data_IF_037549137369
#
_entry.id   IF_037549137369
#
_cell.length_a   1.000
_cell.length_b   1.000
_cell.length_c   1.000
_cell.angle_alpha   90.00
_cell.angle_beta   90.00
_cell.angle_gamma   90.00
#
_symmetry.space_group_name_H-M   'P 1'
#
loop_
_entity.id
_entity.type
_entity.pdbx_description
1 polymer ?
#
# COMPACT_ATOMS: atom_id res chain seq x y z
N UNK A 1 2.54 6.44 -20.37
CA UNK A 1 2.40 4.76 -20.08
C UNK A 1 1.57 4.32 -19.01
N UNK A 2 0.61 3.57 -19.73
CA UNK A 2 -0.13 2.87 -18.70
C UNK A 2 0.46 1.49 -18.37
N UNK A 3 0.30 1.82 -16.60
CA UNK A 3 0.94 0.60 -15.78
C UNK A 3 -0.39 -0.50 -15.59
N UNK A 4 0.20 -1.38 -15.28
CA UNK A 4 -0.62 -2.85 -15.32
C UNK A 4 -0.25 -3.15 -13.34
N UNK A 5 -1.46 -4.36 -13.27
CA UNK A 5 -1.06 -4.46 -12.16
C UNK A 5 -0.15 -5.88 -12.37
N UNK A 6 0.55 -5.47 -11.44
CA UNK A 6 1.24 -6.64 -10.90
C UNK A 6 1.16 -8.34 -9.69
N UNK A 7 0.74 -9.23 -10.15
CA UNK A 7 0.66 -10.48 -9.45
C UNK A 7 1.82 -10.14 -7.96
N UNK A 8 1.47 -10.23 -6.64
CA UNK A 8 1.89 -9.73 -5.09
C UNK A 8 2.80 -10.66 -5.28
N UNK A 9 4.17 -11.32 -4.85
CA UNK A 9 5.38 -11.97 -4.41
C UNK A 9 4.39 -12.68 -3.07
N UNK A 10 4.14 -13.94 -2.91
CA UNK A 10 3.60 -14.30 -1.83
C UNK A 10 4.64 -14.94 -0.56
N UNK A 11 4.76 -14.73 0.46
CA UNK A 11 5.89 -14.86 1.26
C UNK A 11 5.68 -16.83 1.98
N UNK A 12 6.71 -16.91 2.07
CA UNK A 12 6.78 -18.50 2.69
C UNK A 12 6.82 -18.70 3.91
N UNK A 13 5.37 -19.74 4.59
CA UNK A 13 5.46 -19.52 5.59
C UNK A 13 6.62 -20.33 6.36
N UNK A 14 7.22 -19.70 7.39
CA UNK A 14 8.50 -20.05 8.17
C UNK A 14 8.10 -20.02 9.54
N UNK A 15 8.88 -21.17 10.11
CA UNK A 15 8.20 -20.94 11.82
C UNK A 15 9.28 -19.95 12.45
N UNK A 16 10.78 -19.59 11.89
CA UNK A 16 11.82 -18.38 12.91
C UNK A 16 11.88 -17.46 11.80
N UNK A 17 11.40 -16.10 11.73
CA UNK A 17 12.67 -15.61 10.97
C UNK A 17 13.79 -15.66 10.65
N UNK A 18 14.24 -15.78 9.24
CA UNK A 18 15.53 -15.82 8.79
C UNK A 18 16.82 -14.84 9.61
N UNK A 19 17.61 -16.05 9.51
CA UNK A 19 19.11 -14.76 10.25
C UNK A 19 20.03 -14.27 8.99
N UNK A 20 20.66 -13.35 9.49
CA UNK A 20 22.15 -12.72 8.61
C UNK A 20 21.72 -11.45 7.49
N UNK A 21 22.31 -10.97 7.35
CA UNK A 21 22.96 -9.68 6.75
C UNK A 21 22.16 -9.21 5.22
N UNK A 22 21.47 -10.57 4.97
CA UNK A 22 21.03 -10.32 4.12
C UNK A 22 19.76 -10.59 3.57
N UNK A 23 19.37 -10.20 5.57
CA UNK A 23 17.99 -10.14 5.45
C UNK A 23 17.23 -9.14 6.24
N UNK A 24 15.97 -8.61 5.59
CA UNK A 24 15.22 -7.31 6.53
C UNK A 24 14.62 -7.63 6.97
N UNK A 25 13.48 -6.92 7.89
CA UNK A 25 12.32 -7.61 8.60
C UNK A 25 11.79 -6.05 8.55
N UNK A 26 10.57 -6.29 8.33
CA UNK A 26 9.41 -5.27 8.31
C UNK A 26 7.83 -5.63 9.23
N UNK A 27 7.47 -4.75 9.76
CA UNK A 27 6.10 -5.05 10.69
C UNK A 27 5.14 -5.82 9.66
N UNK A 28 4.82 -6.84 10.09
CA UNK A 28 3.60 -7.40 9.52
C UNK A 28 2.15 -7.00 10.41
N UNK A 29 1.67 -6.11 9.17
CA UNK A 29 0.52 -5.34 9.29
C UNK A 29 -0.85 -6.70 8.95
N UNK A 30 -1.71 -6.18 10.22
CA UNK A 30 -3.42 -7.07 9.56
C UNK A 30 -4.01 -6.22 8.64
N UNK A 31 -4.38 -6.17 7.40
CA UNK A 31 -5.11 -5.43 6.66
C UNK A 31 -5.62 -6.33 5.31
N UNK A 32 -5.48 -5.41 4.47
CA UNK A 32 -5.57 -5.83 3.14
C UNK A 32 -4.50 -5.71 2.18
N UNK A 33 -3.82 -6.18 1.61
CA UNK A 33 -2.65 -5.84 0.80
C UNK A 33 -3.55 -5.41 -0.78
N UNK A 34 -2.91 -4.47 -1.16
CA UNK A 34 -3.20 -3.82 -1.98
C UNK A 34 -2.14 -2.79 -2.59
N UNK A 35 -2.25 -2.88 -3.87
CA UNK A 35 -1.34 -2.56 -5.11
C UNK A 35 -1.76 -1.13 -5.76
N UNK A 36 -0.88 0.09 -5.50
CA UNK A 36 -1.19 1.25 -5.61
C UNK A 36 -0.42 1.67 -6.57
N UNK A 37 -0.78 1.78 -8.05
CA UNK A 37 -0.64 2.04 -9.07
C UNK A 37 -1.11 3.53 -9.50
N UNK A 38 0.15 4.73 -9.99
CA UNK A 38 -0.02 5.84 -9.98
C UNK A 38 0.50 6.09 -11.26
N UNK A 39 -0.30 6.67 -12.60
CA UNK A 39 0.70 6.48 -14.05
C UNK A 39 -0.20 7.54 -14.64
N UNK A 40 -0.16 8.05 -15.79
CA UNK A 40 -0.70 9.11 -16.50
C UNK A 40 -2.23 9.28 -16.73
N UNK A 41 -3.09 7.97 -16.06
CA UNK A 41 -3.99 7.52 -16.39
C UNK A 41 -5.00 8.18 -14.68
N UNK A 42 -3.66 8.23 -13.69
CA UNK A 42 -4.04 8.69 -12.53
C UNK A 42 -3.93 7.37 -11.71
N UNK A 43 -4.40 8.19 -10.39
CA UNK A 43 -4.20 6.64 -9.70
C UNK A 43 -5.34 5.43 -9.23
N UNK A 44 -4.83 3.96 -9.13
CA UNK A 44 -5.68 3.19 -8.79
C UNK A 44 -5.46 2.29 -7.88
N UNK A 45 -6.00 1.62 -7.26
CA UNK A 45 -5.68 0.71 -6.10
C UNK A 45 -6.26 -0.24 -6.36
N UNK A 46 -5.50 -1.39 -6.41
CA UNK A 46 -6.04 -2.42 -6.66
C UNK A 46 -6.15 -3.85 -5.42
N UNK A 47 -6.94 -4.90 -5.00
CA UNK A 47 -6.84 -6.25 -4.36
C UNK A 47 -5.49 -6.67 -4.23
N UNK A 48 -4.93 -7.47 -3.58
CA UNK A 48 -4.25 -8.66 -4.11
C UNK A 48 -4.54 -9.80 -5.13
N UNK A 49 -5.97 -9.67 -5.22
CA UNK A 49 -6.11 -10.66 -6.42
C UNK A 49 -6.53 -9.68 -8.00
N UNK A 50 -6.00 -9.04 -7.63
CA UNK A 50 -6.22 -7.66 -9.08
C UNK A 50 -7.53 -7.21 -9.02
N UNK A 51 -8.72 -7.00 -7.98
CA UNK A 51 -9.88 -6.18 -8.03
C UNK A 51 -9.77 -4.55 -7.91
N UNK A 52 -10.08 -4.13 -8.88
CA UNK A 52 -10.23 -2.73 -9.14
C UNK A 52 -11.07 -2.12 -7.51
N UNK A 53 -10.70 -1.32 -6.59
CA UNK A 53 -11.17 -1.01 -5.44
C UNK A 53 -10.71 0.42 -5.07
N UNK A 54 -10.53 1.32 -6.68
CA UNK A 54 -10.15 2.83 -6.41
C UNK A 54 -11.18 3.52 -6.05
N UNK A 55 -12.51 2.98 -6.36
CA UNK A 55 -13.62 3.89 -5.49
C UNK A 55 -14.16 3.58 -4.48
N UNK A 56 -13.61 2.50 -3.70
CA UNK A 56 -13.59 1.95 -2.32
C UNK A 56 -12.44 3.09 -1.35
N UNK A 57 -11.42 3.23 -1.93
CA UNK A 57 -10.32 4.19 -1.35
C UNK A 57 -10.23 5.93 -1.78
N UNK A 58 -11.05 6.38 -2.51
CA UNK A 58 -11.09 7.51 -3.00
C UNK A 58 -10.09 8.37 -2.03
N UNK A 59 -10.26 8.45 -0.97
CA UNK A 59 -9.62 9.27 0.03
C UNK A 59 -8.14 8.92 -0.02
N UNK A 60 -7.35 7.84 -0.12
CA UNK A 60 -6.28 7.57 -0.30
C UNK A 60 -5.18 7.94 -1.77
N UNK A 61 -6.30 7.31 -2.34
CA UNK A 61 -6.18 7.85 -4.08
C UNK A 61 -6.42 9.72 -4.26
N UNK A 62 -6.88 10.22 -3.13
CA UNK A 62 -6.27 11.91 -3.44
C UNK A 62 -5.27 12.14 -2.52
N UNK A 63 -4.75 11.29 -1.74
CA UNK A 63 -3.66 11.70 -1.48
C UNK A 63 -2.33 11.05 -1.55
N UNK A 64 -2.50 10.11 -2.76
CA UNK A 64 -1.52 9.61 -2.94
C UNK A 64 -1.53 10.66 -4.59
N UNK A 65 -1.93 11.71 -4.51
CA UNK A 65 -1.26 12.53 -5.58
C UNK A 65 -0.51 13.59 -5.11
N UNK A 66 -0.03 13.23 -3.76
CA UNK A 66 0.66 14.08 -3.12
C UNK A 66 2.05 13.56 -2.93
N UNK A 67 2.48 12.29 -3.47
CA UNK A 67 3.55 11.90 -4.00
C UNK A 67 4.27 12.67 -4.74
N UNK A 68 3.41 12.93 -5.84
CA UNK A 68 4.42 13.52 -6.77
C UNK A 68 5.32 12.80 -8.03
N UNK A 69 4.60 11.30 -8.00
CA UNK A 69 5.39 10.04 -8.70
C UNK A 69 4.51 10.72 -10.39
N UNK A 70 5.58 10.80 -11.26
CA UNK A 70 4.98 10.77 -12.58
C UNK A 70 4.08 9.18 -13.32
N UNK A 71 5.12 8.22 -12.57
CA UNK A 71 4.79 6.49 -12.41
C UNK A 71 5.29 5.98 -11.27
N UNK A 72 4.23 4.91 -10.41
CA UNK A 72 4.86 4.22 -9.89
C UNK A 72 3.81 2.96 -9.19
N UNK A 73 4.34 1.87 -8.73
CA UNK A 73 3.37 0.60 -8.76
C UNK A 73 4.28 0.38 -7.23
N UNK A 74 3.19 0.45 -6.27
CA UNK A 74 3.55 0.47 -4.66
C UNK A 74 2.54 -0.90 -4.52
N UNK A 75 3.54 -1.86 -3.40
CA UNK A 75 2.88 -2.82 -2.93
C UNK A 75 2.46 -2.71 -1.64
N UNK A 76 1.95 -2.98 -1.15
CA UNK A 76 1.78 -2.64 0.46
C UNK A 76 0.72 -3.07 1.10
N UNK A 77 0.17 -2.48 2.43
CA UNK A 77 -1.12 -3.36 3.17
C UNK A 77 -2.22 -2.06 3.68
N UNK A 78 -3.37 -2.01 3.24
CA UNK A 78 -4.56 -1.12 4.10
C UNK A 78 -4.53 -1.56 5.27
N UNK A 79 -4.36 -0.27 6.05
CA UNK A 79 -4.55 -0.63 7.51
C UNK A 79 -5.58 0.22 8.07
N UNK A 80 -6.18 0.04 9.24
CA UNK A 80 -6.82 0.94 10.15
C UNK A 80 -5.93 1.11 11.23
N UNK A 81 -5.53 2.51 12.39
CA UNK A 81 -4.03 1.75 13.62
C UNK A 81 -5.75 1.72 14.79
N UNK A 82 -5.48 1.56 16.08
CA UNK A 82 -6.16 1.55 16.85
C UNK A 82 -5.47 3.10 17.94
N UNK A 83 -5.80 3.60 18.76
CA UNK A 83 -5.33 4.43 19.67
C UNK A 83 -3.63 4.39 20.07
N UNK A 84 -3.27 2.99 20.12
CA UNK A 84 -1.59 2.71 20.36
C UNK A 84 -0.97 2.27 19.01
N UNK A 85 -1.63 2.81 17.53
CA UNK A 85 -0.82 2.56 16.76
C UNK A 85 -0.75 1.64 15.99
N UNK A 86 -1.92 0.54 16.61
CA UNK A 86 -1.49 -1.16 15.97
C UNK A 86 -2.28 -1.36 14.85
N UNK A 87 -2.19 -2.35 14.35
CA UNK A 87 -3.56 -2.47 13.06
C UNK A 87 -4.68 -3.19 13.62
N UNK A 88 -5.54 -2.29 13.49
CA UNK A 88 -6.96 -3.12 13.74
C UNK A 88 -8.17 -3.78 12.58
N UNK A 89 -7.89 -4.94 12.28
CA UNK A 89 -8.45 -5.59 11.21
C UNK A 89 -9.96 -5.87 11.17
N UNK A 90 -10.18 -5.74 12.32
CA UNK A 90 -11.98 -5.77 12.70
C UNK A 90 -12.62 -3.69 12.84
N UNK A 91 -11.53 -2.88 13.21
CA UNK A 91 -12.22 -1.94 12.50
C UNK A 91 -11.82 -1.75 11.06
N UNK A 92 -10.89 -1.88 10.71
CA UNK A 92 -10.67 -2.26 8.62
C UNK A 92 -11.87 -2.61 8.21
N UNK A 93 -12.78 -3.77 8.66
CA UNK A 93 -13.44 -3.99 8.05
C UNK A 93 -14.93 -3.47 8.17
N UNK A 94 -15.19 -2.47 9.00
CA UNK A 94 -15.92 -1.42 9.02
C UNK A 94 -15.59 -0.37 8.52
N UNK A 95 -14.35 -0.26 8.67
CA UNK A 95 -13.94 1.35 8.02
C UNK A 95 -14.22 1.84 6.27
N UNK A 96 -13.64 -0.07 5.83
CA UNK A 96 -13.60 -0.09 4.27
C UNK A 96 -14.42 0.52 3.17
N UNK A 97 -16.07 0.58 3.75
CA UNK A 97 -17.19 1.30 3.65
C UNK A 97 -17.90 2.69 3.69
N UNK A 98 -17.51 3.08 5.11
CA UNK A 98 -17.85 4.17 5.18
C UNK A 98 -17.25 4.97 6.16
N UNK A 99 -16.04 4.66 6.49
CA UNK A 99 -14.79 5.46 7.31
C UNK A 99 -13.71 5.21 6.18
N UNK A 100 -13.64 5.87 5.21
CA UNK A 100 -12.76 5.88 3.99
C UNK A 100 -11.24 6.72 5.15
N UNK A 101 -11.23 7.60 4.86
CA UNK A 101 -10.33 8.92 6.44
C UNK A 101 -9.61 7.93 7.17
N UNK A 102 -10.55 6.20 7.34
CA UNK A 102 -9.65 6.12 8.88
C UNK A 102 -8.41 4.91 8.41
N UNK A 103 -8.38 5.29 6.96
CA UNK A 103 -7.75 4.07 6.46
C UNK A 103 -5.79 4.70 6.11
N UNK A 104 -4.93 4.12 6.53
CA UNK A 104 -3.89 4.08 6.00
C UNK A 104 -3.23 3.05 5.11
N UNK A 105 -2.14 3.31 4.07
CA UNK A 105 -1.93 2.90 3.46
C UNK A 105 0.08 2.98 3.17
N UNK A 106 -0.24 1.68 4.28
CA UNK A 106 1.16 1.13 4.67
C UNK A 106 2.24 0.51 3.30
N UNK A 107 3.35 1.11 2.55
CA UNK A 107 4.14 0.77 1.46
C UNK A 107 5.33 0.06 2.41
N UNK A 108 5.58 -1.05 1.73
CA UNK A 108 6.12 -2.60 2.36
C UNK A 108 7.22 -2.12 0.75
N UNK A 109 6.77 -2.39 -0.54
CA UNK A 109 7.50 -2.43 -1.66
C UNK A 109 7.03 -1.79 -2.72
N UNK A 110 8.28 -0.96 -2.94
CA UNK A 110 7.91 -0.07 -4.31
C UNK A 110 8.76 -0.61 -5.66
N UNK A 111 7.88 -1.18 -6.45
CA UNK A 111 8.21 -2.01 -8.08
C UNK A 111 9.19 -1.05 -9.10
N UNK A 112 8.31 0.16 -8.93
CA UNK A 112 8.77 1.51 -9.87
C UNK A 112 8.55 2.95 -9.31
N UNK A 113 9.48 3.94 -9.57
CA UNK A 113 9.04 5.12 -8.92
C UNK A 113 9.67 5.80 -9.83
N UNK A 114 8.98 7.07 -10.61
CA UNK A 114 9.82 7.83 -11.67
C UNK A 114 8.95 8.63 -10.50
N UNK A 115 9.76 9.48 -9.11
CA UNK A 115 9.69 10.69 -8.63
C UNK A 115 10.63 11.67 -9.34
N UNK A 116 10.10 13.05 -9.57
CA UNK A 116 10.66 13.76 -10.46
C UNK A 116 10.95 14.91 -7.69
N UNK A 117 11.32 14.07 -7.27
CA UNK A 117 11.36 14.55 -5.85
C UNK A 117 12.72 15.33 -5.63
N UNK A 118 12.94 16.42 -6.27
CA UNK A 118 14.38 17.01 -5.94
C UNK A 118 13.84 17.70 -5.03
N UNK A 119 13.47 16.64 -3.62
CA UNK A 119 13.48 17.37 -2.72
C UNK A 119 13.70 16.34 -1.11
N UNK A 120 14.79 16.54 -1.18
CA UNK A 120 15.17 15.89 -0.18
C UNK A 120 14.79 16.54 1.38
N UNK A 121 13.79 16.35 2.18
CA UNK A 121 13.35 17.23 3.32
C UNK A 121 14.48 16.69 4.33
N UNK A 122 14.53 17.51 5.53
CA UNK A 122 15.54 17.37 6.73
C UNK A 122 14.73 17.01 7.39
#
# INVERSE_FOLDING_TARGET
MRLKFIEPLMPTLVENPPEGEGWTHEVKFDGYRSQMIIDEDGTRIYTRNGHDWTAKYRDLVREAKRLGAESAIVDGEIVVLNDKGLSDFAALRKAITRRQHDLYFVALICFILTATICAIWR
#
